data_IF_049453624713
#
_entry.id   IF_049453624713
#
_cell.length_a   1.000
_cell.length_b   1.000
_cell.length_c   1.000
_cell.angle_alpha   90.00
_cell.angle_beta   90.00
_cell.angle_gamma   90.00
#
_symmetry.space_group_name_H-M   'P 1'
#
loop_
_entity.id
_entity.type
_entity.pdbx_description
1 polymer ?
#
# COMPACT_ATOMS: atom_id res chain seq x y z
N UNK A 1 -11.17 -33.11 -13.08
CA UNK A 1 -10.41 -31.60 -13.04
C UNK A 1 -11.42 -30.61 -11.95
N UNK A 2 -11.24 -29.97 -10.95
CA UNK A 2 -12.21 -29.19 -10.20
C UNK A 2 -12.58 -27.81 -11.21
N UNK A 3 -13.78 -28.03 -11.35
CA UNK A 3 -14.58 -27.55 -11.98
C UNK A 3 -14.83 -25.43 -11.50
N UNK A 4 -15.30 -24.60 -12.63
CA UNK A 4 -15.54 -23.28 -12.00
C UNK A 4 -16.11 -23.03 -10.79
N UNK A 5 -16.13 -22.18 -9.91
CA UNK A 5 -17.49 -21.57 -9.17
C UNK A 5 -18.24 -21.27 -9.52
N UNK A 6 -19.39 -22.27 -8.93
CA UNK A 6 -21.30 -22.13 -9.43
C UNK A 6 -21.42 -20.81 -8.92
N UNK A 7 -20.73 -19.70 -7.98
CA UNK A 7 -22.07 -18.64 -7.43
C UNK A 7 -21.40 -17.63 -8.28
N UNK A 8 -22.80 -16.56 -7.97
CA UNK A 8 -22.57 -15.31 -8.97
C UNK A 8 -22.04 -14.30 -7.97
N UNK A 9 -20.88 -13.44 -8.02
CA UNK A 9 -20.17 -12.76 -7.21
C UNK A 9 -21.92 -11.29 -7.57
N UNK A 10 -21.15 -10.47 -6.13
CA UNK A 10 -21.58 -9.33 -6.00
C UNK A 10 -22.44 -8.54 -7.27
N UNK A 11 -21.13 -8.43 -8.42
CA UNK A 11 -21.39 -7.77 -9.64
C UNK A 11 -22.48 -8.28 -10.46
N UNK A 12 -23.32 -9.16 -9.74
CA UNK A 12 -24.51 -10.16 -10.69
C UNK A 12 -23.18 -11.08 -11.75
N UNK A 13 -22.39 -11.26 -11.66
CA UNK A 13 -21.14 -12.12 -12.90
C UNK A 13 -20.68 -13.59 -12.08
N UNK A 14 -20.94 -14.64 -12.95
CA UNK A 14 -20.14 -15.91 -12.52
C UNK A 14 -19.04 -15.59 -11.67
N UNK A 15 -18.39 -16.23 -10.60
CA UNK A 15 -17.49 -16.78 -10.30
C UNK A 15 -16.50 -17.33 -11.23
N UNK A 16 -15.25 -17.08 -11.75
CA UNK A 16 -14.13 -17.49 -12.70
C UNK A 16 -12.95 -18.67 -11.76
N UNK A 17 -13.08 -18.49 -10.48
CA UNK A 17 -12.43 -18.90 -9.52
C UNK A 17 -12.28 -20.74 -9.60
N UNK A 18 -10.88 -21.77 -9.25
CA UNK A 18 -11.91 -22.97 -9.36
C UNK A 18 -12.19 -23.29 -7.94
N UNK A 19 -13.13 -24.30 -7.99
CA UNK A 19 -14.20 -24.50 -7.56
C UNK A 19 -13.16 -25.71 -6.66
N UNK A 20 -13.50 -26.06 -4.91
CA UNK A 20 -13.02 -26.55 -4.23
C UNK A 20 -13.43 -27.90 -3.39
N UNK A 21 -14.83 -27.32 -2.85
CA UNK A 21 -15.59 -28.43 -2.26
C UNK A 21 -16.90 -28.33 -2.82
N UNK A 22 -17.50 -28.81 -2.97
CA UNK A 22 -19.25 -28.24 -3.47
C UNK A 22 -19.00 -27.80 -4.31
N UNK A 23 -18.82 -27.48 -5.66
CA UNK A 23 -18.49 -26.49 -6.74
C UNK A 23 -18.41 -25.44 -6.12
N UNK A 24 -17.86 -24.67 -5.11
CA UNK A 24 -17.60 -23.60 -4.39
C UNK A 24 -15.75 -23.13 -4.45
N UNK A 25 -15.80 -22.15 -4.97
CA UNK A 25 -14.48 -21.77 -4.40
C UNK A 25 -14.34 -21.35 -3.20
N UNK A 26 -13.15 -21.34 -2.01
CA UNK A 26 -12.76 -20.90 -1.17
C UNK A 26 -13.51 -20.18 -0.09
N UNK A 27 -13.69 -18.74 -0.91
CA UNK A 27 -14.30 -17.55 -0.47
C UNK A 27 -16.49 -17.57 -0.32
N UNK A 28 -16.58 -18.48 -1.35
CA UNK A 28 -18.05 -18.84 -1.42
C UNK A 28 -18.51 -19.75 -1.16
N UNK A 29 -17.42 -20.90 -0.31
CA UNK A 29 -17.89 -22.13 0.31
C UNK A 29 -18.12 -21.79 1.41
N UNK A 30 -16.57 -20.97 2.14
CA UNK A 30 -17.08 -20.34 3.89
C UNK A 30 -16.94 -18.73 3.90
N UNK A 31 -17.91 -18.06 3.85
CA UNK A 31 -17.81 -16.57 3.82
C UNK A 31 -17.38 -16.36 5.22
N UNK A 32 -16.96 -16.71 6.59
CA UNK A 32 -16.13 -16.29 7.29
C UNK A 32 -14.60 -16.11 6.97
N UNK A 33 -14.13 -17.08 6.09
CA UNK A 33 -12.64 -17.20 5.39
C UNK A 33 -12.75 -15.45 5.07
N UNK A 34 -13.72 -15.07 4.28
CA UNK A 34 -13.85 -13.79 3.14
C UNK A 34 -13.57 -12.36 3.89
N UNK A 35 -14.29 -12.30 5.48
CA UNK A 35 -14.83 -11.58 6.25
C UNK A 35 -13.30 -11.47 7.32
N UNK A 36 -12.40 -12.83 7.57
CA UNK A 36 -11.05 -13.15 7.74
C UNK A 36 -10.30 -11.88 7.31
N UNK A 37 -10.16 -12.41 5.68
CA UNK A 37 -8.99 -11.93 4.61
C UNK A 37 -9.42 -10.64 4.94
N UNK A 38 -10.19 -10.18 4.88
CA UNK A 38 -10.59 -8.58 4.71
C UNK A 38 -10.43 -7.72 5.72
N UNK A 39 -10.44 -8.06 7.08
CA UNK A 39 -10.01 -7.77 7.96
C UNK A 39 -8.22 -7.63 8.40
N UNK A 40 -7.56 -9.07 8.15
CA UNK A 40 -6.27 -8.71 8.26
C UNK A 40 -5.76 -7.95 7.40
N UNK A 41 -6.09 -8.16 6.08
CA UNK A 41 -5.89 -7.04 4.91
C UNK A 41 -5.94 -5.40 5.79
N UNK A 42 -7.23 -5.04 6.21
CA UNK A 42 -7.82 -3.81 6.86
C UNK A 42 -6.35 -3.54 7.95
N UNK A 43 -6.24 -4.55 8.83
CA UNK A 43 -5.74 -4.41 9.67
C UNK A 43 -3.48 -3.95 9.48
N UNK A 44 -3.15 -4.53 8.20
CA UNK A 44 -1.98 -4.20 7.63
C UNK A 44 -1.95 -3.17 7.45
N UNK A 45 -2.69 -2.65 6.39
CA UNK A 45 -2.91 -1.13 6.01
C UNK A 45 -2.71 -0.38 7.07
N UNK A 46 -3.74 -0.50 7.82
CA UNK A 46 -3.95 0.73 9.49
C UNK A 46 -2.32 0.73 10.16
N UNK A 47 -2.20 -0.72 10.48
CA UNK A 47 -0.42 -0.67 10.92
C UNK A 47 0.36 0.04 10.44
N UNK A 48 0.18 -0.03 9.28
CA UNK A 48 1.35 1.11 8.30
C UNK A 48 0.75 1.81 8.36
N UNK A 49 -0.11 2.75 8.59
CA UNK A 49 -0.99 4.41 8.64
C UNK A 49 -0.28 4.86 9.84
N UNK A 50 -0.50 4.01 10.96
CA UNK A 50 0.06 4.15 12.80
C UNK A 50 1.52 4.18 12.75
N UNK A 51 2.76 4.02 11.85
CA UNK A 51 4.00 3.69 12.14
C UNK A 51 4.69 5.04 11.93
N UNK A 52 3.96 6.21 11.09
CA UNK A 52 4.35 7.39 10.88
C UNK A 52 4.56 8.21 12.13
N UNK A 53 5.50 8.03 13.12
CA UNK A 53 5.72 8.78 14.08
C UNK A 53 5.92 10.38 13.20
N UNK A 54 5.14 11.54 13.08
CA UNK A 54 4.76 12.80 12.53
C UNK A 54 5.98 13.35 12.92
N UNK A 55 7.32 13.73 12.28
CA UNK A 55 8.47 14.31 12.60
C UNK A 55 8.04 15.40 11.88
N UNK A 56 7.70 16.32 12.75
CA UNK A 56 7.53 17.48 12.19
C UNK A 56 8.86 18.06 11.52
N UNK A 57 8.93 18.18 10.24
CA UNK A 57 9.98 18.77 9.70
C UNK A 57 9.63 19.80 9.39
N UNK A 58 10.77 21.01 10.03
CA UNK A 58 10.82 22.62 9.78
C UNK A 58 11.21 22.20 7.87
N UNK A 59 10.18 23.65 7.40
CA UNK A 59 10.42 23.64 5.87
C UNK A 59 12.16 24.12 5.68
N UNK A 60 12.79 23.05 4.89
CA UNK A 60 13.98 23.61 4.43
C UNK A 60 14.24 24.95 3.81
N UNK A 61 15.01 25.47 4.09
CA UNK A 61 15.61 26.97 3.94
C UNK A 61 16.82 27.50 3.33
N UNK A 62 17.76 26.12 3.14
CA UNK A 62 18.78 26.23 2.69
C UNK A 62 19.06 25.09 1.82
N UNK A 63 20.03 25.07 0.87
CA UNK A 63 19.93 23.85 0.06
C UNK A 63 21.14 22.92 0.96
N UNK A 64 21.97 23.39 1.70
CA UNK A 64 22.16 22.31 2.87
C UNK A 64 21.07 21.73 3.41
N UNK A 65 19.65 22.34 4.19
CA UNK A 65 18.59 21.76 4.52
C UNK A 65 18.01 20.37 3.47
N UNK A 66 18.11 20.58 2.46
CA UNK A 66 17.13 19.84 1.10
C UNK A 66 18.21 18.80 0.83
N UNK A 67 19.60 18.68 1.11
CA UNK A 67 20.66 17.74 0.90
C UNK A 67 20.31 16.58 2.52
N UNK A 68 20.22 17.47 3.41
CA UNK A 68 19.92 16.23 4.28
C UNK A 68 18.59 15.96 4.36
N UNK A 69 17.46 16.56 4.28
CA UNK A 69 16.12 16.15 4.52
C UNK A 69 15.75 14.80 3.27
N UNK A 70 16.09 15.16 2.30
CA UNK A 70 16.58 14.07 0.99
C UNK A 70 16.91 12.49 0.99
N UNK A 71 18.26 12.88 2.46
CA UNK A 71 19.01 11.60 3.01
C UNK A 71 18.08 10.86 3.94
N UNK A 72 17.18 11.53 4.46
CA UNK A 72 16.52 11.24 5.69
C UNK A 72 15.18 10.19 5.08
N UNK A 73 14.86 10.78 3.81
CA UNK A 73 13.61 10.03 3.03
C UNK A 73 14.48 8.92 2.27
N UNK A 74 15.55 9.33 1.91
CA UNK A 74 15.91 7.89 1.20
C UNK A 74 16.20 6.82 2.29
N UNK A 75 16.25 7.27 2.95
CA UNK A 75 16.73 6.04 4.79
C UNK A 75 14.90 5.70 4.54
N UNK A 76 14.25 6.13 4.92
CA UNK A 76 13.00 6.06 4.92
C UNK A 76 12.45 5.50 4.03
N UNK A 77 12.39 5.78 2.83
CA UNK A 77 12.08 5.05 1.75
C UNK A 77 12.65 3.54 0.94
N UNK A 78 14.00 3.52 1.87
CA UNK A 78 14.90 1.75 2.01
C UNK A 78 13.92 1.31 3.15
N UNK A 79 13.53 1.67 4.24
CA UNK A 79 12.70 0.85 5.37
C UNK A 79 11.65 0.56 5.10
N UNK A 80 11.41 1.07 3.93
CA UNK A 80 9.80 0.69 3.65
C UNK A 80 8.59 1.84 4.86
N UNK A 81 9.04 2.45 5.19
CA UNK A 81 8.21 3.71 5.88
C UNK A 81 7.83 4.56 5.60
N UNK A 82 8.14 4.97 4.34
CA UNK A 82 7.44 5.65 2.91
C UNK A 82 6.56 5.27 2.38
N UNK A 83 5.34 5.80 2.00
CA UNK A 83 4.58 5.35 0.97
C UNK A 83 5.06 5.50 -0.47
N UNK A 84 5.19 4.20 -1.33
CA UNK A 84 5.64 4.56 -3.02
C UNK A 84 5.30 5.89 -3.58
N UNK A 85 4.12 6.64 -3.48
CA UNK A 85 3.72 7.38 -3.91
C UNK A 85 4.26 9.05 -3.26
N UNK A 86 4.24 8.63 -1.92
CA UNK A 86 5.12 9.80 -1.17
C UNK A 86 6.78 10.23 -1.72
N UNK A 87 7.43 9.12 -1.76
CA UNK A 87 8.46 8.50 -2.20
C UNK A 87 9.18 9.43 -3.72
N UNK A 88 8.44 8.88 -4.44
CA UNK A 88 8.27 9.29 -5.45
C UNK A 88 8.29 10.93 -5.45
N UNK A 89 7.30 11.48 -4.61
CA UNK A 89 6.40 12.58 -5.28
C UNK A 89 7.87 13.72 -4.14
N UNK A 90 8.21 13.48 -3.41
CA UNK A 90 9.36 14.01 -2.43
C UNK A 90 10.65 13.70 -3.34
N UNK A 91 11.06 12.39 -3.98
CA UNK A 91 12.17 12.96 -5.08
C UNK A 91 11.81 13.61 -6.07
N UNK A 92 10.67 13.90 -6.38
CA UNK A 92 10.83 14.94 -7.73
C UNK A 92 10.75 16.40 -6.78
N UNK A 93 10.44 17.01 -6.08
CA UNK A 93 9.94 18.68 -5.21
C UNK A 93 11.80 18.42 -5.38
N UNK A 94 12.48 17.30 -4.57
CA UNK A 94 14.21 17.63 -4.11
C UNK A 94 15.18 17.64 -5.56
N UNK A 95 14.53 17.29 -6.67
CA UNK A 95 14.89 17.64 -8.24
C UNK A 95 15.02 18.93 -8.77
N UNK A 96 13.53 19.69 -8.29
CA UNK A 96 12.84 20.81 -8.77
C UNK A 96 14.07 22.09 -7.62
N UNK A 97 14.16 21.50 -6.61
CA UNK A 97 14.59 22.67 -5.58
C UNK A 97 15.67 22.48 -5.64
N UNK A 98 16.67 21.72 -5.91
CA UNK A 98 17.85 21.32 -6.45
C UNK A 98 18.18 21.89 -7.57
N UNK A 99 17.72 22.03 -8.41
CA UNK A 99 17.75 23.04 -9.88
C UNK A 99 17.39 24.42 -9.65
N UNK A 100 17.00 24.84 -8.38
CA UNK A 100 16.57 26.21 -8.57
C UNK A 100 17.52 26.94 -7.60
N UNK A 101 18.14 26.05 -6.71
CA UNK A 101 19.52 26.26 -6.13
C UNK A 101 20.85 26.48 -6.66
N UNK A 102 21.15 26.22 -7.97
CA UNK A 102 21.76 26.12 -9.11
C UNK A 102 22.08 27.42 -10.05
#
# INVERSE_FOLDING_TARGET
MNGICDATTKAGKRCRAVAITGGLCALHGDPNLAAELGRKSGQVRRSKAAEYEEVELAPPRTAQDVRTALGLFMSDARAGRLEPKVASTLGYLANVLLKSME
#
